data_IF_622212720071
#
_entry.id   IF_622212720071
#
_cell.length_a   1.000
_cell.length_b   1.000
_cell.length_c   1.000
_cell.angle_alpha   90.00
_cell.angle_beta   90.00
_cell.angle_gamma   90.00
#
_symmetry.space_group_name_H-M   'P 1'
#
loop_
_entity.id
_entity.type
_entity.pdbx_description
1 polymer ?
#
# COMPACT_ATOMS: atom_id res chain seq x y z
N UNK A 1 40.71 63.00 -87.02
CA UNK A 1 40.34 62.07 -87.29
C UNK A 1 40.29 60.92 -87.17
N UNK A 2 40.54 60.59 -86.32
CA UNK A 2 41.71 58.90 -85.73
C UNK A 2 41.37 58.13 -84.93
N UNK A 3 40.35 58.76 -83.58
CA UNK A 3 40.42 58.42 -82.29
C UNK A 3 39.34 57.61 -82.11
N UNK A 4 38.23 58.38 -83.17
CA UNK A 4 36.97 57.69 -83.17
C UNK A 4 36.51 57.12 -84.14
N UNK A 5 36.94 56.28 -85.11
CA UNK A 5 36.71 55.16 -85.81
C UNK A 5 38.06 53.98 -85.74
N UNK A 6 38.31 53.75 -84.15
CA UNK A 6 39.04 52.94 -83.89
C UNK A 6 38.10 51.86 -83.48
N UNK A 7 37.79 50.89 -83.75
CA UNK A 7 36.42 49.51 -82.98
C UNK A 7 37.29 49.47 -82.00
N UNK A 8 38.46 49.49 -81.54
CA UNK A 8 38.72 48.62 -80.33
C UNK A 8 38.30 50.05 -79.17
N UNK A 9 38.83 51.44 -79.32
CA UNK A 9 38.50 52.39 -78.65
C UNK A 9 37.02 52.54 -78.47
N UNK A 10 35.60 52.38 -79.29
CA UNK A 10 34.31 52.24 -79.25
C UNK A 10 34.10 51.11 -78.43
N UNK A 11 34.69 50.12 -78.88
CA UNK A 11 34.48 48.79 -77.53
C UNK A 11 34.62 49.19 -76.06
N UNK A 12 36.15 49.58 -76.46
CA UNK A 12 36.20 49.98 -74.63
C UNK A 12 35.68 51.06 -74.12
N UNK A 13 34.83 52.45 -74.94
CA UNK A 13 34.36 52.96 -73.88
C UNK A 13 32.96 52.25 -73.43
N UNK A 14 32.29 51.89 -74.62
CA UNK A 14 30.85 51.14 -74.57
C UNK A 14 31.04 49.89 -73.27
N UNK A 15 32.28 49.47 -73.19
CA UNK A 15 32.54 48.26 -72.05
C UNK A 15 32.52 49.37 -70.68
N UNK A 16 32.89 50.25 -70.25
CA UNK A 16 33.15 51.05 -69.04
C UNK A 16 31.84 51.69 -69.15
N UNK A 17 31.28 51.72 -69.64
CA UNK A 17 29.50 52.61 -69.93
C UNK A 17 28.87 51.37 -69.69
N UNK A 18 29.01 50.09 -69.72
CA UNK A 18 28.23 49.20 -69.60
C UNK A 18 28.83 48.73 -67.71
N UNK A 19 29.95 49.42 -67.42
CA UNK A 19 30.26 48.31 -66.19
C UNK A 19 29.71 50.15 -65.09
N UNK A 20 29.57 51.03 -65.49
CA UNK A 20 28.98 52.36 -65.03
C UNK A 20 27.54 52.19 -65.32
N UNK A 21 26.53 51.45 -65.83
CA UNK A 21 25.89 51.56 -65.88
C UNK A 21 25.34 50.09 -64.77
N UNK A 22 26.07 49.26 -64.95
CA UNK A 22 25.57 47.93 -63.72
C UNK A 22 25.99 48.46 -62.52
N UNK A 23 27.20 49.50 -62.14
CA UNK A 23 27.54 50.13 -61.17
C UNK A 23 26.00 51.14 -60.53
N UNK A 24 25.63 51.53 -61.18
CA UNK A 24 24.37 52.99 -61.24
C UNK A 24 23.01 52.13 -60.62
N UNK A 25 22.97 50.98 -61.38
CA UNK A 25 21.80 50.09 -61.39
C UNK A 25 21.94 49.20 -60.21
N UNK A 26 23.18 49.63 -58.90
CA UNK A 26 23.35 48.62 -57.94
C UNK A 26 23.46 47.30 -58.13
N UNK A 27 23.44 46.50 -58.77
CA UNK A 27 24.09 45.02 -59.34
C UNK A 27 24.64 44.21 -58.55
N UNK A 28 25.54 45.02 -58.41
CA UNK A 28 27.16 44.43 -56.93
C UNK A 28 26.04 44.44 -55.54
N UNK A 29 25.21 45.58 -55.69
CA UNK A 29 24.77 45.83 -53.83
C UNK A 29 23.53 44.14 -53.98
N UNK A 30 22.86 43.82 -55.26
CA UNK A 30 22.03 42.81 -54.97
C UNK A 30 22.41 41.82 -54.62
N UNK A 31 23.56 41.31 -55.50
CA UNK A 31 24.60 40.31 -54.89
C UNK A 31 25.25 39.86 -53.98
N UNK A 32 25.60 41.34 -53.42
CA UNK A 32 26.05 41.27 -52.03
C UNK A 32 25.04 40.85 -50.89
N UNK A 33 23.83 41.26 -50.89
CA UNK A 33 22.64 41.21 -49.82
C UNK A 33 22.61 40.17 -50.39
N UNK A 34 22.30 39.47 -51.49
CA UNK A 34 21.87 38.11 -51.93
C UNK A 34 22.82 36.90 -50.51
N UNK A 35 23.84 37.09 -50.93
CA UNK A 35 25.24 36.37 -49.94
C UNK A 35 24.90 36.62 -48.71
N UNK A 36 24.72 37.80 -48.44
CA UNK A 36 24.87 38.02 -46.82
C UNK A 36 23.25 37.43 -46.57
N UNK A 37 22.18 37.62 -46.78
CA UNK A 37 21.07 37.01 -46.59
C UNK A 37 21.26 35.57 -46.20
N UNK A 38 22.01 35.03 -47.44
CA UNK A 38 22.04 33.27 -47.52
C UNK A 38 22.89 32.76 -46.11
N UNK A 39 24.16 33.66 -46.40
CA UNK A 39 25.12 33.66 -44.80
C UNK A 39 24.24 33.70 -43.73
N UNK A 40 23.29 34.37 -43.12
CA UNK A 40 22.83 35.10 -42.26
C UNK A 40 21.57 34.07 -41.89
N UNK A 41 20.89 33.09 -42.74
CA UNK A 41 20.18 32.25 -42.59
C UNK A 41 20.85 30.91 -42.27
N UNK A 42 22.12 30.25 -43.13
CA UNK A 42 22.84 29.35 -42.54
C UNK A 42 23.46 29.31 -40.78
N UNK A 43 23.65 30.79 -41.10
CA UNK A 43 24.01 31.40 -39.50
C UNK A 43 23.43 30.88 -38.36
N UNK A 44 21.25 31.27 -39.02
CA UNK A 44 20.70 31.00 -37.87
C UNK A 44 20.38 29.25 -37.88
N UNK A 45 20.18 28.97 -38.72
CA UNK A 45 20.37 27.55 -38.92
C UNK A 45 21.22 26.69 -38.21
N UNK A 46 22.18 27.04 -38.22
CA UNK A 46 23.54 26.30 -37.56
C UNK A 46 22.94 26.84 -35.83
N UNK A 47 22.78 28.10 -35.65
CA UNK A 47 22.91 28.31 -34.02
C UNK A 47 21.68 27.71 -33.59
N UNK A 48 20.32 27.32 -34.02
CA UNK A 48 19.16 27.02 -33.65
C UNK A 48 19.24 25.10 -33.70
N UNK A 49 19.95 24.92 -34.62
CA UNK A 49 20.47 23.25 -34.46
C UNK A 49 21.74 23.00 -33.21
N UNK A 50 22.47 24.01 -32.82
CA UNK A 50 23.81 23.88 -31.82
C UNK A 50 22.39 23.99 -30.54
N UNK A 51 21.35 24.53 -30.58
CA UNK A 51 20.73 25.12 -29.22
C UNK A 51 19.66 23.50 -29.18
N UNK A 52 19.18 23.34 -30.45
CA UNK A 52 18.37 21.90 -30.27
C UNK A 52 19.41 20.83 -29.60
N UNK A 53 20.62 20.86 -30.44
CA UNK A 53 21.45 19.76 -29.59
C UNK A 53 21.91 20.00 -28.06
N UNK A 54 21.74 21.06 -27.62
CA UNK A 54 21.98 21.28 -26.65
C UNK A 54 20.91 20.90 -25.17
N UNK A 55 19.74 21.26 -25.79
CA UNK A 55 18.52 20.92 -25.48
C UNK A 55 18.23 19.53 -25.18
N UNK A 56 18.42 19.16 -26.12
CA UNK A 56 18.45 17.23 -26.38
C UNK A 56 19.43 16.50 -25.56
N UNK A 57 20.69 17.61 -25.42
CA UNK A 57 22.19 16.76 -24.24
C UNK A 57 21.34 16.45 -23.20
N UNK A 58 20.65 17.93 -22.74
CA UNK A 58 19.83 18.45 -21.33
C UNK A 58 19.16 17.49 -21.08
N UNK A 59 18.20 17.11 -21.68
CA UNK A 59 17.08 16.34 -21.72
C UNK A 59 17.67 14.92 -21.51
N UNK A 60 18.03 14.51 -22.08
CA UNK A 60 18.55 13.00 -22.09
C UNK A 60 19.44 13.18 -20.94
N UNK A 61 20.09 13.76 -20.12
CA UNK A 61 20.69 13.94 -18.99
C UNK A 61 20.19 13.72 -18.07
N UNK A 62 18.26 14.67 -17.95
CA UNK A 62 18.23 14.46 -17.19
C UNK A 62 17.28 13.39 -16.91
N UNK A 63 16.37 12.67 -17.71
CA UNK A 63 16.10 11.48 -17.92
C UNK A 63 16.82 9.98 -17.65
N UNK A 64 18.33 9.96 -17.82
CA UNK A 64 19.04 9.37 -17.18
C UNK A 64 19.00 9.30 -15.68
N UNK A 65 19.27 10.70 -15.23
CA UNK A 65 19.28 10.84 -14.09
C UNK A 65 18.14 10.64 -13.15
N UNK A 66 16.73 10.47 -13.52
CA UNK A 66 15.52 10.79 -13.43
C UNK A 66 15.46 8.95 -13.24
N UNK A 67 15.90 7.56 -14.53
CA UNK A 67 15.81 6.43 -14.72
C UNK A 67 16.65 6.00 -13.28
N UNK A 68 17.88 6.50 -12.86
CA UNK A 68 18.56 5.98 -11.61
C UNK A 68 18.09 6.34 -10.69
N UNK A 69 17.27 7.21 -10.41
CA UNK A 69 16.23 7.69 -9.06
C UNK A 69 15.08 6.95 -9.32
N UNK A 70 14.47 6.73 -10.05
CA UNK A 70 13.21 5.61 -10.23
C UNK A 70 13.56 4.22 -9.75
N UNK A 71 14.42 3.62 -10.22
CA UNK A 71 15.13 2.49 -10.34
C UNK A 71 15.70 2.42 -8.55
N UNK A 72 16.20 3.48 -7.93
CA UNK A 72 16.27 3.33 -6.68
C UNK A 72 15.12 3.65 -5.42
N UNK A 73 14.39 4.32 -6.12
CA UNK A 73 12.79 4.52 -5.58
C UNK A 73 12.30 2.96 -5.51
N UNK A 74 12.40 2.19 -7.08
CA UNK A 74 11.98 0.70 -7.12
C UNK A 74 12.30 0.01 -5.78
N UNK A 75 13.69 0.23 -5.94
CA UNK A 75 14.14 -0.76 -4.74
C UNK A 75 14.12 -0.14 -3.14
N UNK A 76 13.85 0.61 -2.57
CA UNK A 76 13.25 0.95 -1.82
C UNK A 76 12.13 0.72 -1.20
N UNK A 77 11.13 0.77 -2.51
CA UNK A 77 9.81 0.24 -2.00
C UNK A 77 9.86 -0.78 -1.93
N UNK A 78 10.57 -1.68 -2.69
CA UNK A 78 10.48 -3.28 -2.50
C UNK A 78 10.75 -4.03 -1.35
N UNK A 79 12.10 -3.29 -0.81
CA UNK A 79 12.39 -3.07 0.59
C UNK A 79 11.48 -3.28 1.52
N UNK A 80 11.16 -2.27 1.86
CA UNK A 80 10.51 -1.63 2.63
C UNK A 80 8.92 -2.23 2.66
N UNK A 81 8.73 -2.71 1.74
CA UNK A 81 6.95 -3.93 1.47
C UNK A 81 7.70 -5.31 2.13
N UNK A 82 9.28 -5.76 1.74
CA UNK A 82 9.40 -6.71 2.56
C UNK A 82 9.33 -6.77 4.10
N UNK A 83 9.78 -5.73 4.21
CA UNK A 83 9.99 -5.44 5.76
C UNK A 83 8.91 -4.98 6.36
N UNK A 84 8.11 -4.88 6.00
CA UNK A 84 6.51 -4.14 6.69
C UNK A 84 5.80 -5.98 6.58
N UNK A 85 5.84 -6.56 5.41
CA UNK A 85 5.47 -7.63 5.45
C UNK A 85 5.67 -8.75 6.34
N UNK A 86 7.07 -8.98 6.76
CA UNK A 86 7.53 -9.43 7.78
C UNK A 86 7.48 -9.26 8.82
N UNK A 87 7.35 -8.05 9.46
CA UNK A 87 6.57 -7.29 10.67
C UNK A 87 5.18 -7.51 10.95
N UNK A 88 4.40 -7.44 9.47
CA UNK A 88 3.01 -7.84 10.18
C UNK A 88 2.77 -9.61 10.60
N UNK A 89 3.55 -10.26 9.85
CA UNK A 89 3.82 -11.58 9.49
C UNK A 89 3.55 -11.79 11.20
N UNK A 90 5.39 -11.71 11.58
CA UNK A 90 5.39 -11.44 13.19
C UNK A 90 4.40 -11.03 13.83
N UNK A 91 4.14 -10.52 14.24
CA UNK A 91 2.35 -9.56 14.73
C UNK A 91 1.81 -10.34 14.75
N UNK A 92 0.87 -10.74 13.55
CA UNK A 92 -0.09 -11.75 13.16
C UNK A 92 0.13 -13.06 13.82
N UNK A 93 1.38 -13.91 13.91
CA UNK A 93 1.70 -15.05 14.65
C UNK A 93 1.43 -14.94 16.06
N UNK A 94 2.73 -13.76 16.43
CA UNK A 94 2.38 -13.29 17.84
C UNK A 94 0.71 -13.19 18.59
N UNK A 95 -0.38 -12.92 17.44
CA UNK A 95 -1.72 -12.93 18.23
C UNK A 95 -2.53 -13.97 17.79
N UNK A 96 -2.24 -14.52 16.87
CA UNK A 96 -2.67 -15.54 16.94
C UNK A 96 -2.15 -16.89 17.96
N UNK A 97 -1.28 -16.80 18.52
CA UNK A 97 -0.73 -17.32 19.53
C UNK A 97 -1.25 -17.11 20.68
N UNK A 98 -1.27 -15.73 20.82
CA UNK A 98 -2.25 -15.29 22.60
C UNK A 98 -3.97 -15.62 22.12
N UNK A 99 -4.43 -15.26 20.75
CA UNK A 99 -6.03 -15.83 20.91
C UNK A 99 -6.27 -17.48 20.94
N UNK A 100 -5.26 -18.32 20.19
CA UNK A 100 -5.19 -19.82 20.74
C UNK A 100 -5.10 -20.15 22.53
N UNK A 101 -4.22 -19.52 23.25
CA UNK A 101 -4.11 -19.69 24.22
C UNK A 101 -5.28 -19.00 25.05
N UNK A 102 -5.75 -17.78 24.57
CA UNK A 102 -6.79 -17.15 25.56
C UNK A 102 -8.05 -18.53 24.98
N UNK A 103 -8.46 -19.10 24.09
CA UNK A 103 -9.36 -20.00 23.46
C UNK A 103 -8.97 -21.78 24.11
N UNK A 104 -7.70 -21.49 24.29
CA UNK A 104 -7.40 -22.95 24.87
C UNK A 104 -7.81 -22.74 26.38
N UNK A 105 -7.31 -22.00 27.49
CA UNK A 105 -7.74 -21.68 28.41
C UNK A 105 -9.27 -21.29 28.83
N UNK A 106 -10.13 -20.92 28.40
CA UNK A 106 -11.34 -20.65 27.99
C UNK A 106 -12.64 -22.15 27.91
N UNK A 107 -11.83 -23.38 26.82
CA UNK A 107 -12.34 -24.36 26.82
C UNK A 107 -11.77 -25.01 27.94
N UNK A 108 -10.70 -24.85 28.85
CA UNK A 108 -10.25 -25.63 29.99
C UNK A 108 -11.47 -24.98 30.76
N UNK A 109 -11.65 -23.98 31.33
CA UNK A 109 -12.42 -23.35 32.61
C UNK A 109 -14.24 -23.90 32.43
N UNK A 110 -14.39 -24.05 30.87
CA UNK A 110 -15.67 -24.74 30.61
C UNK A 110 -15.81 -26.04 31.25
N UNK A 111 -14.91 -27.00 30.90
CA UNK A 111 -14.48 -28.35 31.12
C UNK A 111 -14.43 -28.60 32.50
N UNK A 112 -14.03 -28.15 33.09
CA UNK A 112 -13.80 -27.62 34.66
C UNK A 112 -14.87 -27.57 34.84
N UNK A 113 -15.96 -26.56 34.74
CA UNK A 113 -17.15 -26.15 34.81
C UNK A 113 -18.46 -27.17 35.01
N UNK A 114 -18.71 -27.73 33.93
CA UNK A 114 -19.00 -29.28 33.40
C UNK A 114 -18.55 -30.19 33.73
N UNK A 115 -17.27 -30.44 34.35
CA UNK A 115 -17.16 -31.64 35.44
C UNK A 115 -17.90 -31.34 36.74
N UNK A 116 -17.34 -30.15 37.42
CA UNK A 116 -17.89 -29.80 38.65
C UNK A 116 -19.54 -30.16 38.76
N UNK A 117 -19.98 -29.51 37.66
CA UNK A 117 -21.25 -29.57 37.21
C UNK A 117 -21.97 -31.32 37.36
N UNK A 118 -21.06 -31.90 36.45
CA UNK A 118 -21.86 -33.89 36.53
C UNK A 118 -21.80 -34.27 37.77
N UNK A 119 -20.34 -33.74 38.58
CA UNK A 119 -20.17 -34.53 39.61
C UNK A 119 -21.44 -34.14 41.18
N UNK A 120 -21.77 -32.82 41.00
CA UNK A 120 -22.90 -32.39 41.48
C UNK A 120 -24.29 -33.38 41.52
N UNK A 121 -24.21 -33.03 40.18
CA UNK A 121 -25.67 -33.91 39.26
C UNK A 121 -25.82 -35.24 39.77
N UNK A 122 -24.38 -36.06 39.68
CA UNK A 122 -24.26 -37.68 39.93
C UNK A 122 -24.77 -37.61 41.65
N UNK A 123 -23.93 -37.34 42.19
CA UNK A 123 -24.02 -36.98 44.15
C UNK A 123 -25.30 -36.16 43.96
N UNK A 124 -26.33 -35.29 43.88
CA UNK A 124 -27.53 -35.24 43.97
C UNK A 124 -28.74 -36.17 43.72
N UNK A 125 -28.34 -37.27 42.71
CA UNK A 125 -28.79 -38.14 42.29
C UNK A 125 -28.89 -39.05 43.12
N UNK A 126 -27.77 -39.47 43.48
CA UNK A 126 -27.12 -40.32 44.48
C UNK A 126 -27.94 -40.48 46.00
N UNK A 127 -27.79 -39.19 46.30
CA UNK A 127 -28.66 -38.86 47.35
C UNK A 127 -30.78 -39.00 47.36
N UNK A 128 -30.71 -38.48 46.47
CA UNK A 128 -32.49 -39.03 45.86
C UNK A 128 -32.66 -40.47 45.99
N UNK A 129 -32.24 -41.37 45.47
CA UNK A 129 -32.11 -42.41 45.72
C UNK A 129 -31.75 -42.96 46.63
N UNK A 130 -30.56 -43.04 47.34
CA UNK A 130 -30.43 -42.93 48.97
C UNK A 130 -31.79 -42.77 50.02
N UNK A 131 -32.45 -41.57 49.97
CA UNK A 131 -33.13 -40.84 50.19
C UNK A 131 -34.63 -41.68 49.82
N UNK A 132 -34.83 -41.70 48.98
CA UNK A 132 -35.90 -42.98 48.34
C UNK A 132 -35.59 -44.55 48.93
N UNK A 133 -34.89 -44.99 49.06
CA UNK A 133 -34.82 -46.01 49.59
C UNK A 133 -34.88 -46.49 51.24
N UNK A 134 -34.29 -45.40 51.74
CA UNK A 134 -34.33 -44.97 53.17
C UNK A 134 -36.14 -44.84 53.70
N UNK A 135 -36.57 -43.88 52.75
CA UNK A 135 -38.04 -44.16 53.23
C UNK A 135 -39.00 -45.24 52.93
N UNK A 136 -38.59 -46.49 51.67
CA UNK A 136 -39.05 -47.22 51.70
C UNK A 136 -38.93 -48.18 52.32
N UNK A 137 -37.87 -48.43 53.32
CA UNK A 137 -37.13 -49.04 54.32
C UNK A 137 -37.70 -48.86 55.67
N UNK A 138 -37.73 -47.59 56.15
CA UNK A 138 -38.62 -47.17 56.86
C UNK A 138 -40.39 -48.12 56.85
N UNK A 139 -41.08 -47.08 55.62
CA UNK A 139 -42.32 -47.52 55.40
C UNK A 139 -42.62 -49.28 55.90
N UNK A 140 -41.47 -50.20 55.21
CA UNK A 140 -41.57 -51.50 55.52
C UNK A 140 -41.96 -52.08 56.90
N UNK A 141 -41.16 -51.06 57.89
CA UNK A 141 -40.59 -51.39 59.58
C UNK A 141 -41.19 -50.70 59.83
N UNK A 142 -41.99 -49.89 60.29
CA UNK A 142 -42.98 -48.82 61.09
C UNK A 142 -44.00 -50.15 61.31
N UNK A 143 -44.05 -50.32 62.75
CA UNK A 143 -45.52 -51.17 63.15
C UNK A 143 -46.42 -49.85 63.59
N UNK A 144 -47.42 -50.30 63.76
CA UNK A 144 -48.68 -49.09 64.41
C UNK A 144 -48.00 -48.57 65.46
N UNK A 145 -47.71 -49.23 66.75
CA UNK A 145 -47.28 -49.32 67.52
C UNK A 145 -46.19 -47.95 67.86
N UNK A 146 -44.70 -48.55 66.96
CA UNK A 146 -43.79 -47.59 67.11
C UNK A 146 -44.46 -46.26 66.05
N UNK A 147 -45.37 -46.02 65.06
CA UNK A 147 -45.50 -44.97 64.88
C UNK A 147 -46.46 -44.02 66.30
N UNK A 148 -47.42 -44.59 66.56
CA UNK A 148 -48.15 -43.89 67.87
C UNK A 148 -46.51 -43.25 68.30
N UNK A 149 -45.88 -44.29 68.91
CA UNK A 149 -44.53 -43.69 69.66
C UNK A 149 -43.61 -42.76 69.12
N UNK A 150 -43.64 -42.61 67.84
CA UNK A 150 -43.30 -41.25 66.82
C UNK A 150 -43.89 -40.27 67.49
N UNK A 151 -45.34 -40.24 67.16
CA UNK A 151 -46.31 -38.97 67.07
C UNK A 151 -46.38 -38.90 68.16
N UNK A 152 -46.17 -39.28 69.56
CA UNK A 152 -46.21 -38.54 70.69
C UNK A 152 -44.68 -37.94 70.68
N UNK A 153 -43.52 -38.70 70.55
CA UNK A 153 -42.56 -37.76 70.76
C UNK A 153 -42.41 -36.47 69.92
N UNK A 154 -42.91 -36.90 68.85
CA UNK A 154 -43.18 -35.08 68.09
C UNK A 154 -44.05 -34.49 68.43
N UNK A 155 -44.83 -34.90 69.12
CA UNK A 155 -45.84 -33.49 69.75
C UNK A 155 -44.94 -33.33 71.05
N UNK A 156 -43.99 -34.01 72.07
CA UNK A 156 -44.15 -33.62 72.87
C UNK A 156 -42.34 -32.67 72.37
N UNK A 157 -41.52 -33.01 71.46
CA UNK A 157 -41.03 -32.43 70.86
C UNK A 157 -40.97 -31.09 70.45
N UNK A 158 -42.54 -30.67 69.70
CA UNK A 158 -42.84 -29.79 69.25
C UNK A 158 -43.26 -28.80 70.43
N UNK A 159 -44.24 -29.13 71.66
CA UNK A 159 -44.50 -28.84 72.69
C UNK A 159 -42.77 -27.74 73.68
N UNK A 160 -41.87 -28.74 73.43
CA UNK A 160 -40.54 -27.99 73.76
C UNK A 160 -39.57 -27.22 73.40
N UNK A 161 -40.06 -26.85 72.13
CA UNK A 161 -39.66 -25.99 71.40
C UNK A 161 -40.45 -24.59 71.25
N UNK A 162 -41.91 -25.19 71.67
CA UNK A 162 -43.34 -23.65 71.64
C UNK A 162 -42.84 -23.32 73.55
N UNK A 163 -42.12 -23.66 74.27
CA UNK A 163 -41.91 -23.26 75.83
C UNK A 163 -40.92 -22.38 75.72
#
# INVERSE_FOLDING_TARGET
MGILYNTTFLVAVAFVLFFAILWWAGVHRRIAAALDARAEKIRLQLEEARQLRDEAQKLLASYERKQKEVERLADEIVAKAVEDARAASEAGKAELERAVARRLKSAEEQIANAEAAAIRQVRDEAIAVSVAAAAEVMARSITDEKAAELADAAIAEVGRRLH
#
